data_IF_995815510334
#
_entry.id   IF_995815510334
#
_cell.length_a   1.000
_cell.length_b   1.000
_cell.length_c   1.000
_cell.angle_alpha   90.00
_cell.angle_beta   90.00
_cell.angle_gamma   90.00
#
_symmetry.space_group_name_H-M   'P 1'
#
loop_
_entity.id
_entity.type
_entity.pdbx_description
1 polymer ?
#
# COMPACT_ATOMS: atom_id res chain seq x y z
N UNK A 1 -13.83 -13.83 0.21
CA UNK A 1 -14.62 -12.58 -0.61
C UNK A 1 -13.09 -11.52 -1.07
N UNK A 2 -12.85 -11.39 -2.35
CA UNK A 2 -12.12 -10.33 -2.39
C UNK A 2 -12.88 -8.77 -1.44
N UNK A 3 -11.58 -8.24 -0.68
CA UNK A 3 -11.82 -6.76 -0.68
C UNK A 3 -12.05 -5.92 -1.02
N UNK A 4 -12.71 -4.58 -1.03
CA UNK A 4 -12.93 -3.37 -1.85
C UNK A 4 -11.40 -2.56 -1.84
N UNK A 5 -11.35 -2.01 -3.19
CA UNK A 5 -10.23 -1.06 -3.44
C UNK A 5 -10.33 -0.34 -1.85
N UNK A 6 -11.52 0.45 -1.49
CA UNK A 6 -11.38 1.16 -0.48
C UNK A 6 -10.94 0.86 0.94
N UNK A 7 -11.56 -0.44 1.20
CA UNK A 7 -10.99 -1.15 2.35
C UNK A 7 -9.80 -1.40 2.08
N UNK A 8 -8.78 -1.28 1.37
CA UNK A 8 -7.41 -1.56 0.92
C UNK A 8 -6.70 -0.13 2.00
N UNK A 9 -7.65 0.66 0.78
CA UNK A 9 -6.69 1.79 1.32
C UNK A 9 -6.84 2.81 2.33
N UNK A 10 -8.15 2.39 3.29
CA UNK A 10 -7.88 2.63 4.50
C UNK A 10 -7.05 1.70 5.51
N UNK A 11 -6.50 0.69 5.13
CA UNK A 11 -5.55 0.08 5.42
C UNK A 11 -4.46 0.66 5.38
N UNK A 12 -3.71 1.28 4.37
CA UNK A 12 -2.66 1.68 3.94
C UNK A 12 -2.37 2.69 5.08
N UNK A 13 -3.47 3.45 4.96
CA UNK A 13 -3.37 4.57 5.71
C UNK A 13 -3.16 4.51 7.20
N UNK A 14 -3.55 3.96 7.49
CA UNK A 14 -3.70 3.44 8.71
C UNK A 14 -2.27 2.80 8.99
N UNK A 15 -1.42 2.15 8.36
CA UNK A 15 0.09 1.82 8.30
C UNK A 15 1.05 2.79 7.88
N UNK A 16 0.63 4.15 7.64
CA UNK A 16 1.35 5.26 7.46
C UNK A 16 2.08 5.21 6.19
N UNK A 17 1.26 4.40 4.81
CA UNK A 17 1.67 4.72 3.74
C UNK A 17 1.12 6.54 3.32
N UNK A 18 1.41 7.12 2.62
CA UNK A 18 1.44 8.54 2.07
C UNK A 18 0.92 8.50 0.81
N UNK A 19 0.09 9.22 0.49
CA UNK A 19 -0.61 9.18 -1.23
C UNK A 19 0.81 10.29 -1.57
N UNK A 20 1.04 9.96 -3.09
CA UNK A 20 1.84 10.53 -4.08
C UNK A 20 1.12 11.39 -4.85
N UNK A 21 1.20 12.61 -5.45
CA UNK A 21 0.28 13.21 -6.38
C UNK A 21 0.71 12.71 -7.71
N UNK A 22 -0.59 12.49 -8.05
CA UNK A 22 -0.77 12.22 -9.54
C UNK A 22 0.05 13.28 -10.72
N UNK A 23 1.04 12.29 -11.47
CA UNK A 23 1.27 13.12 -12.51
C UNK A 23 0.85 12.26 -13.91
N UNK A 24 0.14 13.25 -14.87
CA UNK A 24 -0.18 12.56 -15.88
C UNK A 24 -1.49 11.98 -15.41
N UNK A 25 -1.66 11.09 -16.86
CA UNK A 25 -2.90 10.69 -16.99
C UNK A 25 -3.68 9.19 -16.47
N UNK A 26 -4.36 8.74 -16.10
CA UNK A 26 -4.90 7.59 -15.44
C UNK A 26 -5.36 7.67 -13.73
N UNK A 27 -6.27 6.98 -13.85
CA UNK A 27 -7.13 6.38 -12.47
C UNK A 27 -6.70 5.30 -11.42
N UNK A 28 -5.23 5.39 -11.53
CA UNK A 28 -4.21 4.96 -10.80
C UNK A 28 -3.30 5.98 -9.55
N UNK A 29 -3.63 5.39 -8.78
CA UNK A 29 -3.32 6.46 -7.33
C UNK A 29 -1.86 5.59 -6.82
N UNK A 30 -0.44 6.35 -6.47
CA UNK A 30 0.20 6.10 -5.88
C UNK A 30 1.08 6.30 -5.04
N UNK A 31 1.51 5.04 -3.59
CA UNK A 31 0.95 5.52 -2.64
C UNK A 31 2.56 4.85 -2.21
N UNK A 32 3.60 5.30 -1.05
CA UNK A 32 4.45 4.83 -0.48
C UNK A 32 4.68 4.88 0.90
N UNK A 33 5.08 4.01 1.49
CA UNK A 33 5.68 4.51 2.93
C UNK A 33 6.59 5.05 3.06
N UNK A 34 7.11 6.10 4.13
CA UNK A 34 8.22 6.84 4.33
C UNK A 34 9.47 5.79 4.12
N UNK A 35 9.31 4.52 4.94
CA UNK A 35 10.22 3.58 5.31
C UNK A 35 10.48 3.05 4.20
N UNK A 36 9.71 3.11 3.39
CA UNK A 36 10.50 1.75 2.24
C UNK A 36 10.29 2.74 0.91
N UNK A 37 11.36 1.81 0.22
CA UNK A 37 11.58 2.43 -0.82
C UNK A 37 10.41 2.43 -2.29
N UNK A 38 9.94 1.14 -2.55
CA UNK A 38 9.27 0.56 -3.58
C UNK A 38 7.55 1.37 -3.15
N UNK A 39 6.73 1.74 -4.04
CA UNK A 39 5.78 2.19 -4.04
C UNK A 39 4.81 1.13 -4.73
N UNK A 40 3.49 1.61 -3.93
CA UNK A 40 2.19 0.86 -3.96
C UNK A 40 1.19 1.73 -5.16
N UNK A 41 1.29 0.81 -6.20
CA UNK A 41 -0.31 1.18 -7.20
C UNK A 41 -1.27 0.45 -6.96
N UNK A 42 -2.64 1.75 -6.75
CA UNK A 42 -3.75 1.12 -6.45
C UNK A 42 -4.59 1.61 -7.75
N UNK A 43 -5.61 0.50 -8.16
CA UNK A 43 -6.27 1.26 -9.18
C UNK A 43 -7.62 2.24 -8.44
N UNK A 44 -7.78 2.99 -9.26
CA UNK A 44 -8.68 4.17 -8.93
C UNK A 44 -10.09 4.06 -8.54
N UNK A 45 -10.90 2.90 -8.94
CA UNK A 45 -12.12 2.58 -8.56
C UNK A 45 -12.11 2.24 -6.66
N UNK A 46 -12.17 2.60 -6.54
CA UNK A 46 -13.29 2.11 -4.90
C UNK A 46 -13.95 0.99 -4.47
N UNK A 47 -15.14 1.02 -5.63
CA UNK A 47 -15.54 -0.02 -5.36
C UNK A 47 -15.64 -1.36 -6.21
N UNK A 48 -14.23 -1.65 -6.91
CA UNK A 48 -13.70 -2.57 -7.70
C UNK A 48 -13.35 -3.63 -6.39
N UNK A 49 -13.10 -4.77 -6.45
CA UNK A 49 -12.24 -5.78 -5.95
C UNK A 49 -10.59 -6.10 -5.95
N UNK A 50 -10.11 -5.97 -5.02
CA UNK A 50 -8.49 -6.18 -4.66
C UNK A 50 -8.38 -7.12 -5.61
N UNK A 51 -7.16 -6.71 -6.73
CA UNK A 51 -6.49 -8.28 -7.59
C UNK A 51 -6.06 -8.52 -6.46
N UNK A 52 -5.58 -10.12 -6.64
CA UNK A 52 -4.73 -10.80 -5.59
C UNK A 52 -3.35 -10.42 -6.02
N UNK A 53 -2.28 -9.93 -7.36
CA UNK A 53 -1.43 -9.89 -7.56
C UNK A 53 -0.96 -8.69 -6.27
N UNK A 54 -1.85 -7.88 -6.04
CA UNK A 54 -1.79 -6.13 -5.21
C UNK A 54 -1.97 -6.46 -3.48
N UNK A 55 -3.01 -7.48 -3.00
CA UNK A 55 -2.75 -7.95 -1.99
C UNK A 55 -1.46 -8.63 -1.35
N UNK A 56 -0.78 -9.84 -2.27
CA UNK A 56 0.61 -10.02 -2.26
C UNK A 56 1.54 -9.17 -1.92
N UNK A 57 1.08 -7.90 -3.28
CA UNK A 57 2.35 -6.89 -3.12
C UNK A 57 2.51 -6.44 -1.99
N UNK A 58 1.04 -6.15 -1.24
CA UNK A 58 1.03 -5.50 0.13
C UNK A 58 1.93 -6.42 1.27
N UNK A 59 1.37 -7.45 0.90
CA UNK A 59 1.67 -8.39 2.21
C UNK A 59 3.24 -8.06 2.09
N UNK A 60 4.03 -8.19 1.27
CA UNK A 60 5.53 -7.96 1.27
C UNK A 60 6.09 -6.58 1.53
N UNK A 61 5.27 -5.68 1.65
CA UNK A 61 5.26 -4.57 1.71
C UNK A 61 5.52 -4.42 3.48
N UNK A 62 4.55 -5.02 3.98
CA UNK A 62 3.63 -4.78 5.44
C UNK A 62 5.09 -5.72 5.88
N UNK A 63 5.20 -7.26 5.83
CA UNK A 63 6.61 -7.46 5.79
C UNK A 63 7.75 -6.76 6.25
N UNK A 64 8.06 -6.26 5.19
CA UNK A 64 9.43 -4.91 5.28
C UNK A 64 9.24 -4.67 6.08
N UNK A 65 7.94 -3.47 6.56
CA UNK A 65 7.75 -2.72 7.85
C UNK A 65 8.15 -3.59 9.02
N UNK A 66 7.10 -4.55 9.34
CA UNK A 66 7.72 -5.35 10.57
C UNK A 66 9.04 -5.60 10.87
N UNK A 67 9.89 -5.97 9.40
CA UNK A 67 11.46 -5.97 9.34
C UNK A 67 12.12 -5.17 10.40
N UNK A 68 11.93 -3.68 9.84
CA UNK A 68 12.56 -2.74 10.29
C UNK A 68 12.17 -2.00 11.85
N UNK A 69 11.06 -2.92 11.64
CA UNK A 69 10.63 -2.10 13.46
C UNK A 69 11.03 -3.21 14.12
N UNK A 70 11.20 -4.54 13.96
CA UNK A 70 12.51 -5.57 14.76
C UNK A 70 13.63 -5.16 14.85
N UNK A 71 14.23 -4.53 13.82
CA UNK A 71 15.54 -4.18 14.12
C UNK A 71 15.73 -2.75 14.72
N UNK A 72 14.71 -1.97 14.62
CA UNK A 72 14.26 -0.61 15.89
C UNK A 72 14.52 -1.31 16.94
N UNK A 73 13.65 -2.13 17.57
CA UNK A 73 13.40 -2.74 18.88
C UNK A 73 14.72 -3.41 19.18
N UNK A 74 15.54 -3.84 18.51
CA UNK A 74 16.83 -4.65 18.86
C UNK A 74 17.80 -3.80 19.08
N UNK A 75 17.86 -2.59 18.84
CA UNK A 75 18.92 -2.19 18.53
C UNK A 75 19.42 -0.79 19.84
#
# INVERSE_FOLDING_TARGET
>A
MPRKIRELKAQIVREGFVYLPKRGRGSHERWQHPFLRKTLTIPGKDGADVPIYLEKQLAKLLSALEELRKEDEDS
#
